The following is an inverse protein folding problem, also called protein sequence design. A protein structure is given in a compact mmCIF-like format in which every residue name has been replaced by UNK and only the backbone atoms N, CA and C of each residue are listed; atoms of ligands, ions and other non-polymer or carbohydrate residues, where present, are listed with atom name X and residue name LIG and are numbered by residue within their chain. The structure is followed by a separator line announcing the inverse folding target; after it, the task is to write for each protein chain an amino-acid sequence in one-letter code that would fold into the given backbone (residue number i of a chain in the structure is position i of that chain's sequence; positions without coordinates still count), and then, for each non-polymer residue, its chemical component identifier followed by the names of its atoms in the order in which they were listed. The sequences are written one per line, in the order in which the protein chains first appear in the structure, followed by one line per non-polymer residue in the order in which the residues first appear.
data_IF_060526023375
#
_entry.id   IF_060526023375
#
_cell.length_a   1.000
_cell.length_b   1.000
_cell.length_c   1.000
_cell.angle_alpha   90.00
_cell.angle_beta   90.00
_cell.angle_gamma   90.00
#
_symmetry.space_group_name_H-M   'P 1'
#
loop_
_entity.id
_entity.type
_entity.pdbx_description
1 polymer ?
#
# COMPACT_ATOMS: atom_id res chain seq x y z
N UNK A 1 4.69 -8.58 23.69
CA UNK A 1 5.60 -9.39 22.73
C UNK A 1 5.82 -8.79 21.50
N UNK A 2 6.97 -9.12 20.86
CA UNK A 2 7.19 -8.68 19.26
C UNK A 2 7.32 -9.62 18.74
N UNK A 3 6.59 -9.11 17.41
CA UNK A 3 5.81 -10.02 16.09
C UNK A 3 7.10 -11.08 15.50
N UNK A 4 6.68 -12.43 15.49
CA UNK A 4 7.71 -13.15 15.37
C UNK A 4 7.61 -13.19 13.66
N UNK A 5 8.77 -12.31 12.59
CA UNK A 5 8.62 -12.57 11.38
C UNK A 5 9.35 -14.16 11.19
N UNK A 6 8.47 -15.08 11.21
CA UNK A 6 8.60 -16.30 10.71
C UNK A 6 7.49 -16.11 9.28
N UNK A 7 8.45 -15.80 8.24
CA UNK A 7 7.77 -15.97 6.88
C UNK A 7 8.60 -15.54 5.64
N UNK A 8 9.37 -14.61 6.21
CA UNK A 8 10.72 -13.51 4.68
C UNK A 8 11.45 -14.87 4.52
N UNK A 9 11.13 -15.68 3.21
CA UNK A 9 12.87 -16.56 3.30
C UNK A 9 13.59 -15.32 2.52
N UNK A 10 14.51 -15.20 3.40
CA UNK A 10 15.66 -14.52 2.47
C UNK A 10 16.37 -14.80 1.65
N UNK A 11 16.53 -16.42 1.14
CA UNK A 11 17.34 -16.55 -0.16
C UNK A 11 16.66 -17.14 -1.36
N UNK A 12 15.01 -16.52 -1.41
CA UNK A 12 14.56 -16.90 -2.42
C UNK A 12 14.28 -15.39 -3.69
N UNK A 13 14.97 -15.08 -4.84
CA UNK A 13 14.58 -13.83 -5.10
C UNK A 13 13.12 -13.36 -5.62
N UNK A 14 12.43 -12.44 -4.92
CA UNK A 14 11.26 -12.48 -5.16
C UNK A 14 10.71 -11.89 -6.47
N UNK A 15 10.03 -12.93 -7.35
CA UNK A 15 9.72 -13.15 -8.89
C UNK A 15 8.70 -12.73 -8.81
N UNK A 16 8.08 -11.27 -9.76
CA UNK A 16 7.09 -11.12 -9.98
C UNK A 16 7.20 -11.08 -11.50
N UNK A 17 5.59 -11.92 -12.02
CA UNK A 17 5.36 -12.26 -13.22
C UNK A 17 6.51 -13.06 -14.30
N UNK A 18 7.21 -13.41 -13.17
CA UNK A 18 8.23 -15.15 -14.00
C UNK A 18 9.82 -13.74 -14.25
N UNK A 19 10.30 -12.44 -13.81
CA UNK A 19 11.04 -11.36 -13.34
C UNK A 19 11.88 -11.38 -12.52
N UNK A 20 13.07 -11.53 -12.32
CA UNK A 20 13.75 -11.23 -11.08
C UNK A 20 13.73 -10.15 -10.75
N UNK A 21 13.09 -9.46 -9.55
CA UNK A 21 13.36 -7.90 -9.12
C UNK A 21 15.42 -7.70 -9.11
N UNK A 22 14.87 -6.72 -9.86
CA UNK A 22 16.40 -5.64 -9.72
C UNK A 22 16.53 -5.10 -8.27
N UNK A 23 17.12 -5.43 -7.09
CA UNK A 23 16.99 -5.02 -5.77
C UNK A 23 18.07 -4.23 -6.17
N UNK A 24 17.89 -2.95 -5.94
CA UNK A 24 18.67 -1.44 -6.35
C UNK A 24 18.10 -0.84 -4.46
N UNK A 25 19.35 -0.31 -4.08
CA UNK A 25 19.05 1.07 -2.77
C UNK A 25 18.10 1.46 -3.55
N UNK A 26 17.16 2.01 -2.60
CA UNK A 26 16.26 3.46 -3.09
C UNK A 26 17.10 4.84 -2.55
N UNK A 27 16.29 6.04 -2.85
CA UNK A 27 17.12 6.87 -2.84
C UNK A 27 17.51 7.83 -1.24
N UNK A 28 18.58 8.11 -1.08
CA UNK A 28 18.97 8.10 0.55
C UNK A 28 17.72 9.09 0.72
N UNK A 29 17.60 9.92 0.50
CA UNK A 29 16.24 10.92 0.33
C UNK A 29 15.32 10.20 0.12
N UNK A 30 14.95 9.80 -0.13
CA UNK A 30 13.72 8.94 -0.26
C UNK A 30 13.43 8.04 1.18
N UNK A 31 14.28 7.18 1.37
CA UNK A 31 14.40 6.82 2.47
C UNK A 31 14.16 7.04 3.77
N UNK A 32 14.74 8.25 4.11
CA UNK A 32 15.00 9.48 5.11
C UNK A 32 13.47 9.31 5.77
N UNK A 33 12.67 9.84 4.18
CA UNK A 33 11.43 10.45 4.23
C UNK A 33 10.75 9.60 4.59
N UNK A 34 10.43 8.29 3.64
CA UNK A 34 10.13 7.38 4.50
C UNK A 34 10.13 6.60 5.47
N UNK A 35 11.53 6.72 6.29
CA UNK A 35 11.44 5.96 7.20
C UNK A 35 10.40 7.49 8.65
N UNK A 36 10.63 8.78 8.11
CA UNK A 36 9.88 9.68 9.16
C UNK A 36 8.27 9.68 8.74
N UNK A 37 7.85 9.09 7.57
CA UNK A 37 6.36 9.02 7.65
C UNK A 37 5.88 7.99 8.64
N UNK A 38 6.63 6.17 8.39
CA UNK A 38 6.65 5.30 8.71
C UNK A 38 6.11 5.50 10.50
N UNK A 39 7.69 5.97 10.94
CA UNK A 39 7.03 6.71 12.15
C UNK A 39 6.03 7.29 12.70
N UNK A 40 5.60 8.20 12.15
CA UNK A 40 3.75 8.81 12.45
C UNK A 40 2.85 7.96 11.92
N UNK A 41 2.88 6.76 10.75
CA UNK A 41 2.02 6.19 10.89
C UNK A 41 2.17 4.82 12.09
N UNK A 42 2.77 4.47 12.34
CA UNK A 42 3.40 3.41 13.62
C UNK A 42 2.58 4.45 14.27
N UNK A 43 2.64 5.61 15.31
CA UNK A 43 1.71 5.77 16.36
C UNK A 43 0.43 6.14 16.05
N UNK A 44 -0.01 6.52 14.91
CA UNK A 44 -1.22 6.83 14.42
C UNK A 44 -1.67 5.06 14.38
N UNK A 45 -1.11 4.08 14.51
CA UNK A 45 -1.59 2.28 14.08
C UNK A 45 -1.62 2.07 16.38
N UNK A 46 -0.93 2.59 16.54
CA UNK A 46 -0.61 2.33 18.14
C UNK A 46 -1.79 3.11 18.86
N UNK A 47 -2.14 4.53 18.73
CA UNK A 47 -3.24 5.46 18.53
C UNK A 47 -4.47 4.66 18.50
N UNK A 48 -4.89 3.94 17.19
CA UNK A 48 -6.17 3.35 16.96
C UNK A 48 -6.75 2.10 18.23
N UNK A 49 -5.07 1.03 18.38
CA UNK A 49 -5.32 0.21 18.99
C UNK A 49 -5.87 0.43 20.66
N UNK A 50 -5.66 1.46 20.95
CA UNK A 50 -5.64 2.18 22.59
C UNK A 50 -7.63 2.82 22.22
N UNK A 51 -7.68 3.23 21.54
CA UNK A 51 -8.74 3.87 21.13
C UNK A 51 -10.02 3.05 20.86
N UNK A 52 -9.74 1.66 20.86
CA UNK A 52 -10.46 0.63 20.39
C UNK A 52 -10.51 0.29 21.80
N UNK A 53 -9.47 -0.42 22.31
CA UNK A 53 -9.50 -0.86 23.74
C UNK A 53 -10.20 -0.14 24.74
N UNK A 54 -10.14 1.42 24.86
CA UNK A 54 -10.95 2.34 25.39
C UNK A 54 -12.66 2.47 24.99
N UNK A 55 -13.15 1.57 23.98
CA UNK A 55 -14.57 1.70 23.60
C UNK A 55 -15.17 3.22 23.59
N UNK A 56 -14.07 3.93 22.81
CA UNK A 56 -14.48 4.96 22.03
C UNK A 56 -15.00 5.20 20.71
N UNK A 57 -15.80 6.18 20.94
CA UNK A 57 -17.19 6.39 19.78
C UNK A 57 -16.42 6.22 18.68
N UNK A 58 -17.47 5.82 17.84
CA UNK A 58 -16.86 4.91 16.30
C UNK A 58 -16.63 5.78 15.28
N UNK A 59 -16.97 7.14 15.48
CA UNK A 59 -16.71 7.70 14.25
C UNK A 59 -14.95 8.27 14.64
N UNK A 60 -14.67 8.97 16.07
CA UNK A 60 -13.50 9.01 16.03
C UNK A 60 -12.33 8.07 14.94
N UNK A 61 -13.04 6.61 15.60
CA UNK A 61 -12.30 5.56 15.35
C UNK A 61 -12.09 5.54 13.40
N UNK A 62 -13.00 5.77 12.96
CA UNK A 62 -13.39 5.75 11.10
C UNK A 62 -12.22 7.02 10.94
N UNK A 63 -12.06 8.26 11.78
CA UNK A 63 -11.55 9.45 11.58
C UNK A 63 -10.07 9.36 11.41
N UNK A 64 -9.75 8.29 12.75
CA UNK A 64 -8.38 7.83 12.45
C UNK A 64 -7.65 6.65 11.74
N UNK A 65 -8.82 6.24 11.20
CA UNK A 65 -8.43 4.39 10.75
C UNK A 65 -8.15 5.49 9.01
N UNK A 66 -8.92 6.39 8.64
CA UNK A 66 -9.23 7.67 7.67
C UNK A 66 -8.15 8.22 7.05
N UNK A 67 -7.39 8.44 8.19
CA UNK A 67 -6.12 9.04 8.38
C UNK A 67 -4.85 8.73 8.16
N UNK A 68 -4.65 7.28 8.76
CA UNK A 68 -3.79 6.19 8.80
C UNK A 68 -3.71 5.87 7.13
N UNK A 69 -4.85 5.54 6.78
CA UNK A 69 -4.84 5.64 5.07
C UNK A 69 -4.09 6.62 4.48
N UNK A 70 -4.83 7.80 4.53
CA UNK A 70 -3.94 8.80 4.16
C UNK A 70 -2.66 8.92 4.29
N UNK A 71 -1.98 8.79 4.97
CA UNK A 71 -0.83 8.53 5.37
C UNK A 71 0.49 7.42 4.43
N UNK A 72 -0.67 6.50 4.33
CA UNK A 72 0.11 5.48 3.61
C UNK A 72 -0.13 5.73 2.44
N UNK A 73 -1.26 6.27 1.94
CA UNK A 73 -0.93 6.81 0.08
C UNK A 73 0.05 7.89 0.31
N UNK A 74 0.04 8.51 0.59
CA UNK A 74 1.51 9.65 0.86
C UNK A 74 2.50 8.91 0.82
N UNK A 75 2.76 8.45 2.07
CA UNK A 75 4.49 7.40 2.11
C UNK A 75 4.01 6.55 0.21
N UNK A 76 3.30 5.63 0.31
CA UNK A 76 3.06 4.87 -1.50
C UNK A 76 3.81 6.03 -2.26
N UNK A 77 3.28 7.17 -2.64
CA UNK A 77 3.26 8.08 -3.44
C UNK A 77 5.16 8.46 -4.01
N UNK A 78 5.96 8.77 -2.54
CA UNK A 78 7.23 8.79 -2.14
C UNK A 78 8.01 8.09 -2.28
N UNK A 79 7.56 6.74 -2.23
CA UNK A 79 8.24 5.51 -2.45
C UNK A 79 8.49 5.42 -3.90
N UNK A 80 6.92 5.46 -5.01
CA UNK A 80 6.90 5.50 -6.03
C UNK A 80 7.87 6.46 -6.91
N UNK A 81 7.21 7.94 -6.63
CA UNK A 81 8.42 8.76 -7.31
C UNK A 81 10.25 8.46 -7.26
N UNK A 82 10.39 8.12 -6.16
CA UNK A 82 11.62 7.40 -5.91
C UNK A 82 12.07 6.21 -7.11
N UNK A 83 11.27 5.68 -6.90
CA UNK A 83 11.36 4.49 -7.64
C UNK A 83 11.39 4.74 -9.15
N UNK A 84 10.40 5.50 -9.74
CA UNK A 84 10.20 5.91 -10.75
C UNK A 84 11.96 7.22 -11.46
N UNK A 85 12.06 7.98 -10.85
CA UNK A 85 13.41 8.68 -10.71
C UNK A 85 15.03 7.84 -10.81
N UNK A 86 14.95 6.14 -10.49
CA UNK A 86 15.88 5.63 -10.41
C UNK A 86 15.52 4.33 -11.60
N UNK A 87 15.43 3.50 -10.75
CA UNK A 87 15.09 2.06 -11.37
C UNK A 87 14.17 2.01 -12.94
N UNK A 88 12.96 2.72 -12.69
CA UNK A 88 12.62 2.43 -13.77
C UNK A 88 13.14 3.82 -15.31
N UNK A 89 13.86 4.48 -14.86
CA UNK A 89 14.43 5.08 -16.24
C UNK A 89 15.69 4.17 -16.07
N UNK A 90 16.40 3.54 -15.29
CA UNK A 90 17.70 3.06 -15.61
C UNK A 90 17.07 1.29 -16.78
N UNK A 91 15.65 1.07 -15.67
CA UNK A 91 15.20 0.20 -16.83
C UNK A 91 14.77 -0.11 -18.26
N UNK A 92 14.60 1.38 -18.75
CA UNK A 92 13.96 1.79 -20.02
C UNK A 92 15.57 2.16 -20.49
N UNK A 93 16.21 2.67 -20.07
CA UNK A 93 17.66 2.38 -20.90
C UNK A 93 18.82 1.40 -21.02
N UNK A 94 17.85 0.47 -19.93
CA UNK A 94 18.48 -0.63 -20.60
C UNK A 94 17.85 -1.55 -21.08
N UNK A 95 16.59 -0.85 -22.01
CA UNK A 95 16.09 -1.68 -23.47
C UNK A 95 15.03 -3.00 -22.03
N UNK A 96 14.65 -2.77 -21.15
CA UNK A 96 14.11 -3.55 -20.15
C UNK A 96 12.07 -3.09 -19.78
N UNK A 97 11.83 -2.07 -21.06
CA UNK A 97 10.89 -1.00 -20.65
C UNK A 97 9.62 -2.08 -20.58
N UNK A 98 9.21 -3.13 -21.41
CA UNK A 98 8.49 -3.88 -20.76
C UNK A 98 7.68 -4.18 -19.78
N UNK A 99 9.32 -4.32 -19.16
CA UNK A 99 9.57 -5.11 -17.75
C UNK A 99 8.78 -4.09 -16.67
N UNK A 100 9.04 -2.56 -16.61
CA UNK A 100 9.14 -2.02 -16.15
C UNK A 100 7.48 -1.28 -16.18
N UNK A 101 6.49 -1.26 -17.32
CA UNK A 101 5.31 -0.99 -17.39
C UNK A 101 4.67 -2.38 -16.41
N UNK A 102 4.67 -3.50 -16.52
CA UNK A 102 4.76 -4.64 -15.93
C UNK A 102 4.24 -4.67 -14.46
N UNK A 103 5.46 -3.88 -13.94
CA UNK A 103 5.83 -4.14 -12.83
C UNK A 103 5.17 -2.68 -12.23
N UNK A 104 4.68 -1.75 -12.55
CA UNK A 104 3.95 -0.56 -12.34
C UNK A 104 2.21 -0.80 -12.36
N UNK A 105 2.31 -1.46 -13.46
CA UNK A 105 0.66 -2.05 -13.76
C UNK A 105 0.51 -2.94 -12.27
N UNK A 106 1.21 -3.82 -11.94
CA UNK A 106 0.99 -4.53 -10.98
C UNK A 106 0.98 -3.76 -9.79
N UNK A 107 1.41 -2.81 -9.17
CA UNK A 107 1.30 -1.54 -8.22
C UNK A 107 -0.09 -1.08 -8.32
N UNK A 108 -0.77 -0.91 -9.16
CA UNK A 108 -2.05 -0.50 -9.40
C UNK A 108 -3.12 -1.15 -9.45
N UNK A 109 -2.87 -2.28 -10.22
CA UNK A 109 -3.84 -3.48 -9.64
C UNK A 109 -4.42 -3.72 -8.87
N UNK A 110 -3.33 -3.67 -7.73
CA UNK A 110 -4.07 -4.18 -6.25
C UNK A 110 -4.61 -2.99 -5.50
N UNK A 111 -4.55 -1.84 -5.82
CA UNK A 111 -5.38 -0.90 -5.97
C UNK A 111 -6.55 -0.67 -5.97
N UNK A 112 -7.02 -1.47 -6.90
CA UNK A 112 -8.59 -1.70 -7.75
C UNK A 112 -9.58 -1.75 -6.62
N UNK A 113 -10.85 -1.29 -6.70
CA UNK A 113 -11.77 -1.73 -5.85
C UNK A 113 -12.11 -3.26 -5.66
N UNK A 114 -11.57 -3.50 -4.64
CA UNK A 114 -12.17 -4.65 -4.11
C UNK A 114 -13.75 -5.08 -4.06
N UNK A 115 -13.98 -6.03 -4.89
CA UNK A 115 -15.24 -6.22 -5.22
C UNK A 115 -16.61 -6.16 -4.18
N UNK A 116 -16.30 -5.33 -3.20
CA UNK A 116 -17.24 -5.94 -1.95
C UNK A 116 -18.14 -4.54 -2.15
N UNK A 117 -17.51 -2.94 -3.16
CA UNK A 117 -19.12 -2.26 -2.92
C UNK A 117 -19.73 -2.84 -4.73
N UNK A 118 -20.29 -3.16 -5.15
CA UNK A 118 -20.60 -3.07 -6.29
C UNK A 118 -21.79 -4.43 -5.75
N UNK A 119 -21.90 -4.91 -4.60
CA UNK A 119 -22.85 -6.50 -4.18
C UNK A 119 -23.96 -5.76 -3.38
N UNK A 120 -23.75 -4.51 -3.15
CA UNK A 120 -24.84 -3.45 -2.21
C UNK A 120 -26.07 -2.86 -2.77
N UNK A 121 -26.05 -3.28 -4.07
CA UNK A 121 -27.14 -2.18 -4.66
C UNK A 121 -28.14 -3.00 -6.21
N UNK A 122 -28.38 -4.18 -5.48
CA UNK A 122 -29.76 -5.05 -6.41
C UNK A 122 -30.65 -5.40 -5.59
N UNK A 123 -30.86 -5.15 -4.71
CA UNK A 123 -32.42 -5.74 -3.64
C UNK A 123 -33.24 -4.78 -3.30
N UNK A 124 -33.24 -3.72 -3.67
CA UNK A 124 -34.63 -2.28 -3.04
C UNK A 124 -35.22 -2.19 -4.47
N UNK A 125 -35.49 -3.21 -5.09
CA UNK A 125 -36.83 -2.86 -6.17
C UNK A 125 -37.68 -3.72 -6.47
N UNK A 126 -38.24 -3.71 -5.60
CA UNK A 126 -39.39 -5.15 -5.41
C UNK A 126 -40.55 -5.08 -4.44
N UNK A 127 -41.32 -4.23 -4.56
CA UNK A 127 -42.32 -3.82 -3.29
C UNK A 127 -43.20 -2.37 -3.94
N UNK A 128 -43.39 -2.03 -4.52
CA UNK A 128 -45.38 -2.19 -4.74
C UNK A 128 -45.97 -1.74 -6.27
N UNK A 129 -46.55 -2.02 -6.26
CA UNK A 129 -47.60 -1.78 -7.61
C UNK A 129 -48.77 -2.86 -7.27
N UNK A 130 -49.99 -2.91 -7.07
CA UNK A 130 -51.04 -3.15 -7.48
C UNK A 130 -51.63 -4.72 -7.96
#
# INVERSE_FOLDING_TARGET
MPWSLRGVDRGRPFRIGGYPIKEGPMLPDTQSHARRRLKIIAGQVEALQKKVEEDRYCLDLLDLSLSVQRALRSLDALVLEGHLRTHVIEQVTNGESERAVQELLRVYKIQGPTESTTAIQMDQEGGDSA
#
